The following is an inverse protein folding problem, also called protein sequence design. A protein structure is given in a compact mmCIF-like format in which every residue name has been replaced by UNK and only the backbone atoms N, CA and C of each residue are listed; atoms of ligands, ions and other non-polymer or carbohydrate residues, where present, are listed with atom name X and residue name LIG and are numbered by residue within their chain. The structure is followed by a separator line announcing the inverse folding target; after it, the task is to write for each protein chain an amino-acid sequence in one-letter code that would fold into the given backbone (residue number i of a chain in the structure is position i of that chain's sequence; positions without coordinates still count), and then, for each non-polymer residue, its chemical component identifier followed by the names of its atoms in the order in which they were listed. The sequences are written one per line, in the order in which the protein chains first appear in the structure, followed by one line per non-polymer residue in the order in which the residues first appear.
data_IF_767975257257
#
_entry.id   IF_767975257257
#
_cell.length_a   1.000
_cell.length_b   1.000
_cell.length_c   1.000
_cell.angle_alpha   90.00
_cell.angle_beta   90.00
_cell.angle_gamma   90.00
#
_symmetry.space_group_name_H-M   'P 1'
#
loop_
_entity.id
_entity.type
_entity.pdbx_description
1 polymer ?
#
# COMPACT_ATOMS: atom_id res chain seq x y z
N UNK A 1 -18.45 -12.93 20.18
CA UNK A 1 -18.36 -11.65 18.97
C UNK A 1 -18.52 -12.10 17.46
N UNK A 2 -19.27 -11.60 17.23
CA UNK A 2 -19.53 -12.50 15.47
C UNK A 2 -18.52 -12.25 14.77
N UNK A 3 -18.14 -13.33 14.35
CA UNK A 3 -16.81 -12.57 13.12
C UNK A 3 -17.49 -12.13 11.88
N UNK A 4 -16.29 -10.83 11.39
CA UNK A 4 -16.33 -10.02 10.56
C UNK A 4 -15.72 -10.58 9.14
N UNK A 5 -16.55 -10.62 8.26
CA UNK A 5 -16.35 -11.12 6.84
C UNK A 5 -16.03 -9.64 6.19
N UNK A 6 -14.60 -10.40 4.99
CA UNK A 6 -14.47 -9.52 4.17
C UNK A 6 -14.33 -10.26 2.75
N UNK A 7 -14.06 -9.61 2.19
CA UNK A 7 -13.65 -10.56 0.40
C UNK A 7 -12.19 -10.70 0.30
N UNK A 8 -11.38 -9.79 0.83
CA UNK A 8 -9.63 -9.31 1.23
C UNK A 8 -9.36 -8.64 2.69
N UNK A 9 -8.46 -9.45 3.00
CA UNK A 9 -7.40 -8.87 3.98
C UNK A 9 -6.50 -8.48 3.68
N UNK A 10 -5.84 -7.52 3.69
CA UNK A 10 -3.78 -7.17 3.60
C UNK A 10 -3.34 -6.63 5.09
N UNK A 11 -2.16 -7.48 5.07
CA UNK A 11 -1.93 -7.49 6.43
C UNK A 11 -0.45 -6.41 6.05
N UNK A 12 -0.45 -5.63 6.69
CA UNK A 12 0.62 -3.89 6.61
C UNK A 12 -0.12 -3.23 5.68
N UNK A 13 -0.26 -1.93 6.44
CA UNK A 13 -0.09 -0.76 6.00
C UNK A 13 0.83 0.11 5.52
N UNK A 14 1.82 -0.84 4.76
CA UNK A 14 2.63 0.14 4.17
C UNK A 14 2.38 0.23 2.56
N UNK A 15 3.55 0.99 1.75
CA UNK A 15 3.12 1.17 0.77
C UNK A 15 2.24 0.52 -0.18
N UNK A 16 2.80 -0.95 -0.40
CA UNK A 16 1.93 -1.98 -1.29
C UNK A 16 0.98 -2.68 -0.59
N UNK A 17 0.55 -2.79 0.77
CA UNK A 17 -0.34 -2.86 1.33
C UNK A 17 -1.33 -2.02 1.08
N UNK A 18 -0.99 -0.74 1.20
CA UNK A 18 -2.56 0.28 0.70
C UNK A 18 -2.72 0.45 -0.59
N UNK A 19 -1.68 0.52 -1.78
CA UNK A 19 -2.04 0.25 -3.15
C UNK A 19 -2.79 -1.24 -3.75
N UNK A 20 -2.39 -1.80 -2.98
CA UNK A 20 -3.35 -3.55 -2.90
C UNK A 20 -4.46 -3.31 -2.71
N UNK A 21 -4.94 -2.82 -1.21
CA UNK A 21 -6.21 -2.01 -1.21
C UNK A 21 -6.83 -1.09 -1.78
N UNK A 22 -6.19 -0.40 -1.95
CA UNK A 22 -7.01 0.57 -3.15
C UNK A 22 -7.10 -0.11 -4.63
N UNK A 23 -6.25 -1.24 -5.19
CA UNK A 23 -6.57 -1.74 -6.64
C UNK A 23 -7.89 -2.72 -5.90
N UNK A 24 -7.85 -3.45 -5.09
CA UNK A 24 -9.48 -4.45 -4.64
C UNK A 24 -10.51 -3.65 -4.63
N UNK A 25 -10.12 -2.58 -3.81
CA UNK A 25 -11.53 -1.86 -3.25
C UNK A 25 -12.05 -1.37 -4.61
N UNK A 26 -11.33 -0.90 -5.26
CA UNK A 26 -11.37 -0.40 -6.36
C UNK A 26 -12.46 -1.13 -7.30
N UNK A 27 -12.14 -2.58 -7.26
CA UNK A 27 -12.75 -3.81 -7.60
C UNK A 27 -14.39 -4.16 -7.13
N UNK A 28 -14.74 -3.01 -6.19
CA UNK A 28 -15.75 -3.59 -5.65
C UNK A 28 -15.77 -4.69 -4.45
N UNK A 29 -14.54 -5.30 -3.83
CA UNK A 29 -14.19 -5.73 -3.01
C UNK A 29 -14.22 -5.27 -1.58
N UNK A 30 -14.93 -5.74 -0.78
CA UNK A 30 -14.93 -5.53 0.87
C UNK A 30 -13.05 -5.70 1.24
N UNK A 31 -12.92 -4.48 1.52
CA UNK A 31 -11.22 -5.00 1.90
C UNK A 31 -10.92 -4.39 3.76
N UNK A 32 -9.95 -5.18 3.91
CA UNK A 32 -9.58 -4.67 5.81
C UNK A 32 -8.31 -4.88 5.72
N UNK A 33 -7.53 -3.92 5.94
CA UNK A 33 -6.20 -3.50 6.24
C UNK A 33 -6.06 -3.74 7.25
N UNK A 34 -4.99 -4.63 7.90
CA UNK A 34 -4.49 -4.42 9.38
C UNK A 34 -3.36 -4.32 9.55
N UNK A 35 -2.45 -3.70 10.50
CA UNK A 35 -0.97 -3.33 10.57
C UNK A 35 -0.94 -3.61 12.19
N UNK A 36 -0.11 -3.90 12.38
CA UNK A 36 0.50 -3.66 14.25
C UNK A 36 1.20 -2.55 14.54
N UNK A 37 1.78 -1.49 13.65
CA UNK A 37 1.95 -0.15 14.19
C UNK A 37 0.55 0.42 14.36
N UNK A 38 0.97 1.71 15.31
CA UNK A 38 0.16 2.64 15.67
C UNK A 38 -0.22 3.79 14.30
N UNK A 39 0.59 3.64 13.28
CA UNK A 39 0.32 4.51 11.84
C UNK A 39 0.78 3.69 11.17
N UNK A 40 0.05 4.35 9.62
CA UNK A 40 -0.15 3.79 8.84
C UNK A 40 1.48 4.39 7.99
N UNK A 41 2.02 3.96 7.16
CA UNK A 41 3.10 3.80 6.28
C UNK A 41 4.14 4.56 6.84
N UNK A 42 4.40 3.72 8.25
CA UNK A 42 6.12 4.37 9.09
C UNK A 42 6.84 4.20 7.98
N UNK A 43 7.12 3.63 6.73
CA UNK A 43 8.46 3.77 6.07
C UNK A 43 8.30 4.45 5.19
N UNK A 44 7.18 4.95 4.36
CA UNK A 44 6.88 5.94 3.63
C UNK A 44 7.45 7.09 4.56
N UNK A 45 6.87 7.39 5.73
CA UNK A 45 7.57 8.66 6.74
C UNK A 45 8.80 8.49 6.65
N UNK A 46 9.25 8.03 6.78
CA UNK A 46 11.05 7.80 7.40
C UNK A 46 12.12 8.06 6.08
N UNK A 47 11.18 7.69 4.75
CA UNK A 47 12.12 7.43 3.78
C UNK A 47 12.26 8.72 3.17
N UNK A 48 13.49 9.43 2.29
CA UNK A 48 13.96 10.21 1.54
C UNK A 48 14.33 11.64 2.68
N UNK A 49 14.52 11.24 4.15
CA UNK A 49 14.94 12.39 4.81
C UNK A 49 14.05 13.10 5.26
N UNK A 50 12.43 11.81 5.42
CA UNK A 50 10.76 12.33 5.77
C UNK A 50 10.20 13.49 4.25
N UNK A 51 10.91 13.23 3.36
CA UNK A 51 10.49 13.51 2.16
C UNK A 51 9.87 13.14 0.98
N UNK A 52 10.04 11.57 1.28
CA UNK A 52 9.63 10.00 0.84
C UNK A 52 10.09 10.72 -0.78
N UNK A 53 11.33 9.73 -0.87
CA UNK A 53 11.52 9.55 -2.28
C UNK A 53 10.33 8.23 -3.16
N UNK A 54 9.22 8.79 -4.05
CA UNK A 54 7.94 7.99 -4.24
C UNK A 54 8.17 7.28 -5.62
N UNK A 55 9.00 7.65 -6.27
CA UNK A 55 9.30 7.07 -7.78
C UNK A 55 10.47 7.36 -8.49
N UNK A 56 11.05 6.28 -9.37
CA UNK A 56 12.22 7.52 -10.45
C UNK A 56 11.05 6.99 -11.20
N UNK A 57 11.55 8.33 -12.50
CA UNK A 57 11.09 8.17 -13.94
C UNK A 57 11.60 7.37 -14.63
N UNK A 58 12.80 6.72 -14.32
CA UNK A 58 13.55 5.41 -14.88
C UNK A 58 13.85 3.63 -14.69
N UNK A 59 12.91 3.20 -13.84
CA UNK A 59 12.92 2.32 -12.97
C UNK A 59 12.16 1.36 -14.20
N UNK A 60 12.25 0.50 -15.13
CA UNK A 60 12.77 -0.49 -15.65
C UNK A 60 12.65 -1.89 -14.93
N UNK A 61 12.17 -3.62 -15.88
CA UNK A 61 12.32 -4.15 -15.11
C UNK A 61 14.27 -5.01 -14.59
N UNK A 62 14.95 -4.30 -15.28
CA UNK A 62 15.97 -4.02 -15.39
C UNK A 62 17.08 -3.91 -13.66
N UNK A 63 16.15 -2.89 -13.12
CA UNK A 63 16.51 -1.92 -11.83
C UNK A 63 16.12 -3.13 -10.84
N UNK A 64 15.64 -4.48 -10.82
CA UNK A 64 14.97 -5.43 -10.30
C UNK A 64 15.72 -6.70 -9.93
N UNK A 65 16.71 -6.64 -9.62
CA UNK A 65 17.86 -7.95 -9.58
C UNK A 65 17.35 -9.16 -8.27
N UNK A 66 16.74 -10.23 -9.10
CA UNK A 66 16.34 -11.40 -8.50
C UNK A 66 16.89 -12.63 -9.60
N UNK A 67 16.65 -13.59 -8.23
CA UNK A 67 16.69 -15.08 -9.12
C UNK A 67 15.70 -15.49 -10.22
N UNK A 68 14.63 -14.43 -10.59
CA UNK A 68 13.26 -14.63 -11.66
C UNK A 68 13.56 -13.27 -12.43
N UNK A 69 14.44 -13.16 -13.22
CA UNK A 69 14.33 -11.53 -13.92
C UNK A 69 13.04 -10.88 -14.72
N UNK A 70 12.09 -11.61 -14.68
CA UNK A 70 10.66 -11.79 -15.49
C UNK A 70 9.36 -11.55 -14.54
N UNK A 71 9.97 -11.34 -12.90
CA UNK A 71 9.02 -11.75 -11.61
C UNK A 71 8.03 -10.01 -12.07
N UNK A 72 9.12 -8.93 -12.02
CA UNK A 72 8.11 -7.64 -11.85
C UNK A 72 7.47 -7.10 -13.53
N UNK A 73 8.26 -7.58 -14.58
CA UNK A 73 8.08 -7.46 -15.86
C UNK A 73 6.62 -7.12 -15.64
N UNK A 74 5.23 -7.67 -15.44
CA UNK A 74 3.33 -7.81 -15.37
C UNK A 74 3.50 -6.58 -14.92
N UNK A 75 3.84 -6.56 -13.62
CA UNK A 75 3.65 -5.61 -12.51
C UNK A 75 3.79 -3.86 -13.30
N UNK A 76 5.22 -4.45 -13.30
CA UNK A 76 5.48 -2.73 -14.25
C UNK A 76 5.30 -2.41 -15.14
N UNK A 77 4.46 -3.55 -15.90
CA UNK A 77 3.52 -2.81 -17.34
C UNK A 77 2.08 -2.91 -17.61
N UNK A 78 1.57 -2.90 -15.96
CA UNK A 78 0.29 -3.07 -15.34
C UNK A 78 0.24 -1.71 -14.62
N UNK A 79 1.15 -1.21 -13.91
CA UNK A 79 1.41 0.39 -12.92
C UNK A 79 2.65 0.86 -13.48
N UNK A 80 2.59 1.63 -13.90
CA UNK A 80 4.17 2.47 -14.36
C UNK A 80 4.11 3.49 -13.45
N UNK A 81 5.57 4.23 -13.41
CA UNK A 81 6.28 4.98 -12.37
C UNK A 81 5.31 6.47 -12.94
N UNK A 82 4.52 6.12 -13.95
CA UNK A 82 3.87 7.12 -14.75
C UNK A 82 2.34 7.71 -14.00
N UNK A 83 1.76 6.00 -13.60
CA UNK A 83 0.52 6.37 -13.22
C UNK A 83 0.67 6.73 -11.86
N UNK A 84 1.71 6.44 -10.63
CA UNK A 84 1.70 7.20 -9.53
C UNK A 84 2.19 8.43 -9.25
N UNK A 85 3.21 8.93 -10.63
CA UNK A 85 3.22 10.25 -10.64
C UNK A 85 1.87 11.30 -11.03
N UNK A 86 0.88 10.47 -11.78
CA UNK A 86 -0.73 10.92 -12.20
C UNK A 86 -1.52 10.77 -10.59
N UNK A 87 -1.10 9.86 -10.17
CA UNK A 87 -1.78 9.61 -8.60
C UNK A 87 -2.13 11.01 -8.00
N UNK A 88 -0.26 11.42 -7.77
CA UNK A 88 0.29 12.22 -6.51
C UNK A 88 -0.22 13.74 -7.22
N UNK A 89 -0.03 13.82 -8.51
CA UNK A 89 -0.95 15.31 -9.05
C UNK A 89 -1.79 15.45 -9.27
N UNK A 90 -2.90 14.35 -9.05
CA UNK A 90 -4.32 14.17 -8.86
C UNK A 90 -4.43 15.02 -7.45
N UNK A 91 -4.15 14.46 -6.40
CA UNK A 91 -3.64 14.95 -5.10
C UNK A 91 -3.25 16.36 -5.11
N UNK A 92 -2.84 17.02 -6.16
CA UNK A 92 -1.75 18.40 -6.09
C UNK A 92 -0.80 18.45 -4.63
N UNK A 93 -0.01 17.44 -5.40
CA UNK A 93 1.08 17.33 -4.01
C UNK A 93 2.51 17.65 -5.31
N UNK A 94 3.00 18.48 -4.52
CA UNK A 94 4.16 19.03 -4.71
C UNK A 94 5.70 18.49 -5.00
N UNK A 95 6.22 18.27 -6.06
CA UNK A 95 7.20 17.38 -5.81
C UNK A 95 8.67 17.65 -6.94
N UNK A 96 9.67 17.23 -6.57
CA UNK A 96 10.73 17.60 -7.73
C UNK A 96 11.73 15.89 -8.01
N UNK A 97 12.34 16.29 -8.95
CA UNK A 97 13.90 15.56 -9.04
C UNK A 97 14.82 16.03 -8.75
N UNK A 98 15.21 15.05 -8.17
CA UNK A 98 16.88 15.16 -7.19
C UNK A 98 17.97 14.97 -8.34
N UNK A 99 17.91 13.83 -8.76
CA UNK A 99 19.42 13.42 -9.73
C UNK A 99 18.56 11.66 -9.89
N UNK A 100 19.04 11.47 -11.53
CA UNK A 100 19.02 10.02 -11.33
C UNK A 100 17.43 9.83 -11.92
N UNK A 101 16.49 10.60 -11.79
CA UNK A 101 14.97 10.28 -12.14
C UNK A 101 14.50 10.08 -10.45
N UNK A 102 14.95 10.41 -9.72
CA UNK A 102 14.49 10.12 -8.40
C UNK A 102 13.63 11.49 -8.32
N UNK A 103 12.00 11.09 -7.76
CA UNK A 103 11.28 11.66 -7.39
C UNK A 103 10.74 12.07 -5.98
N UNK A 104 11.02 13.48 -5.42
CA UNK A 104 11.05 13.33 -3.65
C UNK A 104 9.40 14.91 -3.95
N UNK A 105 8.73 14.50 -2.54
CA UNK A 105 7.90 15.44 -1.81
C UNK A 105 8.58 17.26 -2.12
N UNK A 106 8.16 17.66 -1.78
CA UNK A 106 8.56 19.55 -1.99
C UNK A 106 8.57 19.34 0.00
N UNK A 107 7.46 19.08 0.16
CA UNK A 107 7.47 19.34 1.70
C UNK A 107 7.14 18.63 2.99
N UNK A 108 6.62 17.34 2.20
CA UNK A 108 6.87 16.57 3.26
C UNK A 108 6.15 14.76 2.92
N UNK A 109 7.19 13.88 3.21
CA UNK A 109 6.38 12.15 2.87
C UNK A 109 4.62 12.31 3.59
N UNK A 110 4.44 13.02 4.81
CA UNK A 110 2.98 12.68 4.94
C UNK A 110 2.19 13.13 4.01
N UNK A 111 2.65 13.73 2.89
CA UNK A 111 1.30 14.08 1.77
C UNK A 111 1.03 12.81 1.20
N UNK A 112 2.20 11.70 1.09
CA UNK A 112 2.22 10.64 0.52
C UNK A 112 1.22 9.38 1.03
N UNK A 113 1.35 9.27 2.09
CA UNK A 113 0.70 8.12 2.98
C UNK A 113 -0.78 9.23 3.23
N UNK A 114 -1.05 10.86 3.33
CA UNK A 114 -2.29 11.30 3.28
C UNK A 114 -2.72 10.59 2.37
N UNK A 115 -2.74 11.19 0.76
CA UNK A 115 -2.98 10.94 -0.21
C UNK A 115 -3.16 8.51 -0.34
N UNK A 116 -2.36 7.95 0.20
CA UNK A 116 -2.85 6.86 -0.03
C UNK A 116 -4.17 6.17 0.89
N UNK A 117 -4.12 6.58 1.86
CA UNK A 117 -5.10 6.93 2.66
C UNK A 117 -6.58 7.72 2.10
N UNK A 118 -6.31 8.64 1.69
CA UNK A 118 -7.84 9.27 1.22
C UNK A 118 -7.98 8.22 -0.05
N UNK A 119 -7.44 7.58 -0.78
CA UNK A 119 -7.33 7.04 -1.87
C UNK A 119 -8.10 5.36 -1.39
N UNK A 120 -7.73 4.65 -0.29
CA UNK A 120 -8.34 3.84 0.07
C UNK A 120 -9.44 3.81 1.10
N UNK A 121 -9.77 5.07 1.34
CA UNK A 121 -11.41 5.66 2.10
C UNK A 121 -12.09 5.45 0.82
N UNK A 122 -11.68 6.49 -0.42
CA UNK A 122 -12.53 7.09 -1.63
C UNK A 122 -13.12 5.15 -2.23
N UNK A 123 -12.31 4.02 -1.84
CA UNK A 123 -12.20 2.92 -2.43
C UNK A 123 -12.94 1.93 -1.47
N UNK A 124 -13.64 2.59 -0.34
CA UNK A 124 -14.18 1.81 0.54
C UNK A 124 -13.25 1.04 1.08
N UNK A 125 -12.11 0.87 1.65
CA UNK A 125 -11.36 -0.19 2.51
C UNK A 125 -11.47 0.47 3.62
N UNK A 126 -11.48 -0.60 5.02
CA UNK A 126 -11.55 -0.60 5.93
C UNK A 126 -9.41 -0.49 6.32
N UNK A 127 -9.51 0.89 6.95
CA UNK A 127 -7.57 0.14 8.26
C UNK A 127 -7.59 0.14 9.38
N UNK A 128 -7.17 -0.28 10.40
CA UNK A 128 -7.19 -0.92 11.38
C UNK A 128 -5.76 -0.76 11.51
N UNK A 129 -5.00 0.34 12.34
CA UNK A 129 -3.61 0.30 12.89
C UNK A 129 -3.46 -0.52 14.40
N UNK A 130 -2.65 -0.95 15.15
CA UNK A 130 -2.10 -1.13 15.98
C UNK A 130 -2.43 -2.53 16.30
N UNK A 131 -3.27 -3.49 15.39
CA UNK A 131 -3.94 -4.46 14.93
C UNK A 131 -2.75 -5.48 14.65
N UNK A 132 -2.46 -6.18 16.20
CA UNK A 132 -1.58 -7.04 15.70
C UNK A 132 -2.27 -8.34 15.44
N UNK A 133 -1.61 -9.03 14.30
CA UNK A 133 -1.79 -10.69 13.74
C UNK A 133 -1.34 -11.62 14.92
N UNK A 134 -2.04 -12.86 15.65
CA UNK A 134 -1.48 -13.51 16.09
C UNK A 134 -1.45 -14.97 15.38
N UNK A 135 -2.20 -14.92 14.67
CA UNK A 135 -2.68 -16.53 13.99
C UNK A 135 -3.13 -16.35 12.76
N UNK A 136 -3.05 -17.14 11.42
CA UNK A 136 -3.83 -17.05 10.29
C UNK A 136 -3.92 -18.43 10.10
N UNK A 137 -4.96 -18.37 10.01
CA UNK A 137 -5.61 -20.31 9.24
C UNK A 137 -6.68 -19.93 8.48
N UNK A 138 -6.23 -21.06 7.35
CA UNK A 138 -7.04 -21.80 6.74
C UNK A 138 -7.84 -22.91 6.83
N UNK A 139 -9.04 -22.92 6.69
CA UNK A 139 -10.11 -23.79 6.38
C UNK A 139 -11.24 -23.64 5.68
N UNK A 140 -11.54 -24.95 5.10
CA UNK A 140 -12.86 -24.86 4.17
C UNK A 140 -12.80 -23.71 3.15
N UNK A 141 -11.81 -23.03 2.68
CA UNK A 141 -11.40 -21.95 1.94
C UNK A 141 -11.49 -20.61 2.02
N UNK A 142 -11.66 -20.29 3.26
CA UNK A 142 -11.66 -19.24 3.85
C UNK A 142 -10.48 -19.48 5.05
N UNK A 143 -10.00 -18.51 5.09
CA UNK A 143 -8.69 -17.21 5.65
C UNK A 143 -9.14 -16.65 6.71
N UNK A 144 -9.02 -17.25 8.24
CA UNK A 144 -9.21 -16.68 9.73
C UNK A 144 -8.24 -16.07 10.19
N UNK A 145 -7.95 -14.90 10.65
CA UNK A 145 -7.16 -14.08 11.30
C UNK A 145 -7.22 -13.66 12.95
N UNK A 146 -6.75 -14.50 13.32
CA UNK A 146 -6.62 -14.40 14.73
C UNK A 146 -5.79 -12.92 15.10
N UNK A 147 -6.35 -11.93 16.11
CA UNK A 147 -5.90 -10.41 16.16
C UNK A 147 -5.75 -9.67 17.64
N UNK A 148 -5.13 -9.04 17.75
CA UNK A 148 -5.64 -7.94 19.10
C UNK A 148 -6.79 -7.42 18.95
N UNK A 149 -7.67 -7.51 17.90
CA UNK A 149 -8.99 -6.56 18.33
C UNK A 149 -9.93 -7.45 17.85
N UNK A 150 -9.59 -8.91 17.68
CA UNK A 150 -10.68 -9.73 17.62
C UNK A 150 -10.53 -10.57 16.26
N UNK A 151 -11.23 -11.55 16.14
CA UNK A 151 -10.98 -11.69 14.87
C UNK A 151 -12.08 -11.76 13.46
N UNK A 152 -11.46 -12.27 12.22
CA UNK A 152 -11.44 -11.57 11.03
C UNK A 152 -11.90 -12.88 9.92
N UNK A 153 -12.39 -13.10 8.79
CA UNK A 153 -12.28 -14.22 8.24
C UNK A 153 -12.26 -13.41 6.44
N UNK A 154 -11.85 -13.58 5.78
CA UNK A 154 -11.76 -13.69 4.05
C UNK A 154 -11.75 -14.69 3.17
#
# INVERSE_FOLDING_TARGET
MSERHYDAIVIGAGAAGLMCAIAAGQRGLRVLVVDHANKVGKKILMSGGGRCNFTNTGTTPANFLSANPHFCKSALARYTPGDFIDMVERHRIAYHEKELGQLFCDVSSKLIVKMLVDECLAAGVRIETGCSVHQVEQADGVFRLDTRLGSFAA
#
